data_IF_912845768561
#
_entry.id   IF_912845768561
#
_cell.length_a   1.000
_cell.length_b   1.000
_cell.length_c   1.000
_cell.angle_alpha   90.00
_cell.angle_beta   90.00
_cell.angle_gamma   90.00
#
_symmetry.space_group_name_H-M   'P 1'
#
loop_
_entity.id
_entity.type
_entity.pdbx_description
1 polymer ?
#
# COMPACT_ATOMS: atom_id res chain seq x y z
N UNK A 1 0.48 -7.20 8.06
CA UNK A 1 0.77 -6.87 6.67
C UNK A 1 -0.45 -6.42 5.66
N UNK A 2 -1.41 -7.72 5.64
CA UNK A 2 -3.01 -7.58 5.18
C UNK A 2 -3.70 -6.41 4.62
N UNK A 3 -3.52 -5.90 6.47
CA UNK A 3 -4.55 -5.43 7.14
C UNK A 3 -4.50 -3.42 6.60
N UNK A 4 -3.50 -2.93 6.28
CA UNK A 4 -3.25 -1.77 5.66
C UNK A 4 -3.65 -1.47 4.45
N UNK A 5 -3.69 -2.82 3.52
CA UNK A 5 -4.65 -2.92 2.19
C UNK A 5 -6.20 -2.87 2.02
N UNK A 6 -6.22 -3.50 2.86
CA UNK A 6 -7.86 -3.60 3.65
C UNK A 6 -8.36 -2.19 4.29
N UNK A 7 -7.48 -1.63 5.10
CA UNK A 7 -7.90 -0.22 5.57
C UNK A 7 -8.19 0.60 4.92
N UNK A 8 -7.06 0.78 3.61
CA UNK A 8 -7.16 1.80 2.57
C UNK A 8 -8.16 1.70 1.32
N UNK A 9 -8.54 0.14 1.49
CA UNK A 9 -9.46 0.27 0.22
C UNK A 9 -10.73 0.52 1.26
N UNK A 10 -11.35 -0.23 2.90
CA UNK A 10 -11.99 0.66 3.23
C UNK A 10 -12.57 2.07 3.14
N UNK A 11 -11.07 2.48 3.49
CA UNK A 11 -11.08 4.48 3.24
C UNK A 11 -11.88 4.91 2.50
N UNK A 12 -11.28 4.25 1.38
CA UNK A 12 -11.48 4.60 -0.36
C UNK A 12 -12.82 4.55 -0.41
N UNK A 13 -13.45 2.96 -0.34
CA UNK A 13 -14.86 2.85 -0.57
C UNK A 13 -15.50 3.97 0.57
N UNK A 14 -15.18 3.92 1.37
CA UNK A 14 -16.40 5.23 2.41
C UNK A 14 -16.26 6.12 1.49
N UNK A 15 -15.70 6.72 1.10
CA UNK A 15 -15.45 8.29 0.04
C UNK A 15 -16.14 8.05 -1.44
N UNK A 16 -16.75 6.73 -1.60
CA UNK A 16 -17.35 6.53 -3.24
C UNK A 16 -16.52 6.01 -3.94
N UNK A 17 -15.43 5.51 -3.98
CA UNK A 17 -14.27 5.26 -4.76
C UNK A 17 -14.99 3.53 -5.02
N UNK A 18 -15.05 3.35 -6.29
CA UNK A 18 -15.43 2.14 -7.14
C UNK A 18 -14.71 1.05 -7.40
N UNK A 19 -13.35 1.70 -8.31
CA UNK A 19 -12.42 0.57 -9.16
C UNK A 19 -11.14 1.22 -8.79
N UNK A 20 -10.62 0.67 -7.48
CA UNK A 20 -9.78 0.88 -6.94
C UNK A 20 -8.27 -0.32 -7.77
N UNK A 21 -7.50 0.44 -7.38
CA UNK A 21 -6.25 -0.02 -8.06
C UNK A 21 -4.83 -0.31 -7.17
N UNK A 22 -4.32 -1.55 -7.11
CA UNK A 22 -3.11 -1.63 -6.37
C UNK A 22 -1.90 -1.68 -7.74
N UNK A 23 -1.15 -0.49 -7.15
CA UNK A 23 0.14 -0.46 -8.41
C UNK A 23 1.93 -0.71 -7.57
N UNK A 24 2.32 -1.48 -7.42
CA UNK A 24 3.53 -2.19 -6.64
C UNK A 24 4.24 -2.75 -7.30
N UNK A 25 5.59 -2.89 -6.96
CA UNK A 25 6.79 -3.72 -7.52
C UNK A 25 6.15 -5.24 -7.42
N UNK A 26 6.99 -6.40 -8.06
CA UNK A 26 6.66 -7.61 -7.97
C UNK A 26 7.89 -7.55 -6.54
N UNK A 27 8.94 -7.24 -6.67
CA UNK A 27 10.17 -7.18 -5.41
C UNK A 27 9.20 -6.98 -4.39
N UNK A 28 8.64 -5.31 -3.94
CA UNK A 28 7.68 -5.02 -2.51
C UNK A 28 6.89 -6.24 -2.31
N UNK A 29 6.07 -6.92 -3.30
CA UNK A 29 5.32 -8.08 -3.35
C UNK A 29 5.84 -9.33 -2.61
N UNK A 30 6.69 -9.76 -3.05
CA UNK A 30 7.45 -10.90 -2.60
C UNK A 30 8.11 -10.59 -1.59
N UNK A 31 8.44 -9.85 -1.00
CA UNK A 31 9.30 -9.15 0.59
C UNK A 31 8.16 -9.30 1.43
N UNK A 32 7.13 -8.81 0.93
CA UNK A 32 6.18 -9.02 1.80
C UNK A 32 4.94 -10.57 1.77
N UNK A 33 5.80 -11.52 1.17
CA UNK A 33 4.90 -12.84 1.18
C UNK A 33 4.03 -12.59 0.63
N UNK A 34 3.38 -11.63 -0.59
CA UNK A 34 2.49 -11.38 -1.37
C UNK A 34 1.16 -11.00 -0.31
N UNK A 35 1.19 -10.60 1.27
CA UNK A 35 0.46 -9.95 1.70
C UNK A 35 0.08 -8.89 1.15
N UNK A 36 0.04 -7.75 0.23
CA UNK A 36 -0.60 -6.30 -0.36
C UNK A 36 -1.28 -7.26 -1.61
N UNK A 37 -0.95 -7.77 -2.99
CA UNK A 37 -1.62 -8.51 -3.72
C UNK A 37 -3.00 -9.55 -2.93
N UNK A 38 -2.38 -10.77 -1.92
CA UNK A 38 -3.35 -11.30 -1.04
C UNK A 38 -4.58 -10.38 -0.86
N UNK A 39 -4.03 -9.97 0.36
CA UNK A 39 -5.03 -8.55 0.74
C UNK A 39 -5.69 -8.13 -0.45
N UNK A 40 -5.91 -7.36 -1.45
CA UNK A 40 -6.43 -6.84 -2.47
C UNK A 40 -7.04 -7.62 -3.38
N UNK A 41 -6.67 -9.42 -3.37
CA UNK A 41 -7.62 -10.01 -4.17
C UNK A 41 -8.54 -10.50 -3.65
N UNK A 42 -8.21 -10.77 -2.11
CA UNK A 42 -9.13 -11.09 -1.18
C UNK A 42 -10.62 -9.58 -1.30
N UNK A 43 -10.00 -8.69 -1.18
CA UNK A 43 -10.58 -7.55 -0.85
C UNK A 43 -11.55 -8.07 -2.40
N UNK A 44 -11.13 -7.98 -3.63
CA UNK A 44 -11.62 -8.07 -5.19
C UNK A 44 -12.61 -9.23 -4.75
N UNK A 45 -12.98 -10.13 -3.86
CA UNK A 45 -13.86 -11.10 -4.36
C UNK A 45 -15.00 -10.32 -3.68
N UNK A 46 -15.21 -9.57 -3.02
CA UNK A 46 -16.35 -8.81 -2.34
C UNK A 46 -17.07 -7.76 -3.26
N UNK A 47 -16.34 -7.57 -4.59
CA UNK A 47 -16.61 -6.47 -5.35
C UNK A 47 -17.14 -6.51 -6.63
N UNK A 48 -18.00 -6.00 -7.44
CA UNK A 48 -18.82 -6.51 -8.73
C UNK A 48 -17.19 -7.21 -9.20
N UNK A 49 -17.80 -7.77 -10.40
CA UNK A 49 -16.91 -7.50 -11.65
C UNK A 49 -16.57 -6.35 -12.37
N UNK A 50 -17.18 -5.77 -12.65
CA UNK A 50 -16.55 -4.45 -13.11
C UNK A 50 -15.79 -3.70 -12.71
N UNK A 51 -15.98 -3.73 -11.22
CA UNK A 51 -15.31 -2.40 -10.64
C UNK A 51 -13.97 -3.46 -10.28
N UNK A 52 -12.94 -4.14 -10.41
CA UNK A 52 -12.53 -5.40 -10.38
C UNK A 52 -11.60 -4.70 -10.91
N UNK A 53 -10.26 -4.19 -10.67
CA UNK A 53 -9.44 -3.73 -11.60
C UNK A 53 -7.86 -4.74 -11.35
N UNK A 54 -7.57 -5.31 -12.44
CA UNK A 54 -6.45 -6.43 -12.18
C UNK A 54 -5.37 -5.37 -11.92
N UNK A 55 -4.31 -6.04 -10.76
CA UNK A 55 -2.89 -5.58 -10.00
C UNK A 55 -2.01 -5.31 -11.30
N UNK A 56 -1.66 -3.87 -10.86
CA UNK A 56 -0.41 -3.59 -11.47
C UNK A 56 0.66 -4.10 -10.60
N UNK A 57 1.63 -5.35 -11.45
CA UNK A 57 2.73 -6.02 -10.26
C UNK A 57 3.80 -4.88 -11.21
N UNK A 58 4.75 -4.31 -11.25
CA UNK A 58 6.01 -3.99 -12.23
C UNK A 58 6.79 -4.90 -12.22
N UNK A 59 7.29 -5.18 -13.42
CA UNK A 59 8.42 -6.43 -13.21
C UNK A 59 9.91 -6.14 -12.66
N UNK A 60 10.43 -4.41 -13.11
CA UNK A 60 11.21 -4.42 -12.58
C UNK A 60 11.08 -3.37 -10.62
N UNK A 61 12.55 -3.48 -10.34
CA UNK A 61 12.11 -2.60 -8.83
C UNK A 61 12.26 -1.44 -8.88
N UNK A 62 12.98 -1.35 -10.01
CA UNK A 62 13.62 0.65 -10.63
C UNK A 62 12.43 1.04 -11.33
N UNK A 63 11.25 1.99 -10.68
CA UNK A 63 10.07 2.56 -11.00
C UNK A 63 10.65 3.33 -12.07
N UNK A 64 11.53 3.78 -12.51
CA UNK A 64 11.65 5.23 -13.39
C UNK A 64 11.35 4.57 -14.45
N UNK A 65 11.48 3.08 -14.95
CA UNK A 65 11.47 2.30 -16.14
C UNK A 65 10.14 1.70 -16.22
N UNK A 66 9.13 2.33 -15.32
CA UNK A 66 7.82 1.28 -15.14
C UNK A 66 6.46 2.44 -15.91
N UNK A 67 7.52 3.49 -16.36
CA UNK A 67 6.02 4.44 -16.95
C UNK A 67 5.48 3.63 -17.83
N UNK A 68 5.72 3.67 -18.79
CA UNK A 68 5.37 3.01 -19.76
C UNK A 68 4.13 1.97 -19.72
N UNK A 69 4.29 0.50 -18.54
CA UNK A 69 3.46 -0.04 -18.02
C UNK A 69 2.28 0.54 -17.62
N UNK A 70 2.52 1.31 -16.52
CA UNK A 70 1.79 2.19 -15.65
C UNK A 70 0.84 3.20 -16.41
N UNK A 71 1.18 3.40 -17.85
CA UNK A 71 0.42 4.43 -18.74
C UNK A 71 -0.44 3.57 -19.45
N UNK A 72 0.11 2.28 -19.63
CA UNK A 72 -0.76 1.15 -20.68
C UNK A 72 -2.01 0.75 -19.61
N UNK A 73 -1.38 0.33 -18.44
CA UNK A 73 -2.29 -0.24 -17.22
C UNK A 73 -3.54 0.75 -17.38
N UNK A 74 -2.97 2.19 -17.29
CA UNK A 74 -4.12 3.30 -16.53
C UNK A 74 -5.37 3.62 -17.17
N UNK A 75 -4.41 3.60 -18.69
CA UNK A 75 -5.53 3.74 -20.20
C UNK A 75 -6.61 2.97 -20.18
N UNK A 76 -6.02 1.22 -19.97
CA UNK A 76 -7.07 0.24 -19.89
C UNK A 76 -7.62 0.17 -19.12
N UNK A 77 -7.45 0.12 -17.46
CA UNK A 77 -8.23 -0.54 -16.88
C UNK A 77 -9.12 1.02 -15.76
N UNK A 78 -8.41 1.68 -16.01
CA UNK A 78 -9.13 3.56 -15.76
C UNK A 78 -9.54 3.07 -14.05
N UNK A 79 -8.87 2.72 -13.68
CA UNK A 79 -9.53 3.15 -11.99
C UNK A 79 -9.71 4.39 -11.35
N UNK A 80 -10.33 5.02 -10.69
CA UNK A 80 -11.23 5.98 -9.79
C UNK A 80 -10.03 6.79 -8.57
N UNK A 81 -9.25 5.18 -8.22
CA UNK A 81 -8.24 5.49 -7.11
C UNK A 81 -7.44 4.30 -7.06
N UNK A 82 -5.75 5.01 -6.08
CA UNK A 82 -4.73 4.35 -6.70
C UNK A 82 -3.61 4.02 -5.26
N UNK A 83 -3.86 3.18 -5.02
CA UNK A 83 -2.86 2.37 -4.10
C UNK A 83 -1.22 1.95 -4.45
N UNK A 84 -0.54 2.77 -4.05
CA UNK A 84 1.05 2.42 -3.91
C UNK A 84 1.82 3.22 -2.82
N UNK A 85 3.44 2.36 -3.69
CA UNK A 85 4.27 3.04 -2.27
C UNK A 85 5.32 3.95 -3.06
N UNK A 86 5.04 4.47 -3.90
CA UNK A 86 6.28 5.12 -4.73
C UNK A 86 5.68 6.79 -4.93
N UNK A 87 6.61 7.18 -5.25
CA UNK A 87 6.75 8.97 -4.94
C UNK A 87 6.71 8.63 -6.95
N UNK A 88 6.96 8.67 -7.94
CA UNK A 88 7.02 8.68 -9.16
C UNK A 88 5.22 8.63 -9.60
N UNK A 89 4.43 8.15 -9.32
CA UNK A 89 2.97 7.60 -9.15
C UNK A 89 2.53 9.03 -9.95
N UNK A 90 2.52 9.85 -8.34
CA UNK A 90 1.78 11.06 -8.58
C UNK A 90 2.49 12.14 -9.90
N UNK A 91 3.47 11.80 -10.36
CA UNK A 91 4.48 12.50 -11.28
C UNK A 91 3.53 11.95 -12.51
N UNK A 92 3.42 10.92 -12.73
CA UNK A 92 2.92 10.01 -13.96
C UNK A 92 1.05 10.15 -14.33
N UNK A 93 0.85 10.52 -13.37
CA UNK A 93 -0.52 10.86 -13.40
C UNK A 93 -0.69 11.94 -13.69
N UNK A 94 0.01 13.01 -13.37
CA UNK A 94 0.20 14.56 -13.89
C UNK A 94 0.48 14.45 -15.32
N UNK A 95 1.15 13.77 -15.50
CA UNK A 95 2.05 13.69 -17.06
C UNK A 95 0.70 13.09 -17.96
N UNK A 96 -0.19 12.33 -17.27
CA UNK A 96 -1.81 11.97 -18.29
C UNK A 96 -2.37 13.22 -18.03
N UNK A 97 -2.21 13.86 -17.13
CA UNK A 97 -3.49 15.18 -17.05
C UNK A 97 -4.75 14.57 -16.42
N UNK A 98 -4.16 13.77 -14.88
CA UNK A 98 -5.57 13.07 -14.25
C UNK A 98 -4.99 14.10 -12.85
N UNK A 99 -6.09 14.78 -12.38
CA UNK A 99 -6.27 15.39 -11.22
C UNK A 99 -6.52 14.34 -10.13
N UNK A 100 -5.42 14.94 -9.11
CA UNK A 100 -5.64 14.14 -7.53
C UNK A 100 -6.21 15.53 -6.59
N UNK A 101 -7.22 15.29 -6.08
CA UNK A 101 -8.32 13.75 -5.94
C UNK A 101 -9.48 13.75 -6.96
N UNK A 102 -9.30 14.72 -7.88
CA UNK A 102 -10.96 15.23 -8.25
C UNK A 102 -10.98 13.65 -9.78
N UNK A 103 -10.34 13.81 -10.18
CA UNK A 103 -10.18 12.50 -11.63
C UNK A 103 -9.82 11.43 -10.90
N UNK A 104 -8.85 11.14 -9.45
CA UNK A 104 -8.12 9.84 -9.72
C UNK A 104 -7.71 10.36 -8.02
N UNK A 105 -8.17 9.39 -7.08
CA UNK A 105 -7.68 9.38 -5.58
C UNK A 105 -6.30 8.59 -5.48
N UNK A 106 -5.05 9.32 -4.32
CA UNK A 106 -4.45 8.07 -4.70
C UNK A 106 -3.84 8.10 -3.09
N UNK A 107 -3.38 6.50 -3.08
CA UNK A 107 -3.10 6.53 -1.46
C UNK A 107 -1.59 6.31 -1.62
N UNK A 108 -0.90 6.37 -0.84
CA UNK A 108 0.85 6.09 -0.26
C UNK A 108 0.56 5.14 1.28
N UNK A 109 0.84 3.65 0.70
CA UNK A 109 1.11 2.67 1.32
C UNK A 109 1.88 2.62 2.20
N UNK A 110 3.04 3.55 2.15
CA UNK A 110 4.46 3.43 3.03
C UNK A 110 4.46 4.81 3.12
N UNK A 111 4.00 5.46 4.09
CA UNK A 111 3.72 6.60 4.14
C UNK A 111 4.54 7.45 4.81
N UNK A 112 5.34 8.42 5.11
CA UNK A 112 6.27 8.95 5.45
C UNK A 112 6.07 10.51 5.83
N UNK A 113 6.65 11.08 6.57
CA UNK A 113 6.22 12.48 6.88
C UNK A 113 6.96 13.61 5.91
N UNK A 114 7.13 13.18 5.16
CA UNK A 114 7.80 13.78 3.59
C UNK A 114 6.67 13.68 2.50
N UNK A 115 5.71 13.16 2.99
CA UNK A 115 4.18 13.00 2.01
C UNK A 115 2.94 13.31 2.44
N UNK A 116 3.42 14.48 3.45
CA UNK A 116 1.99 14.97 3.56
C UNK A 116 0.40 15.37 2.96
N UNK A 117 1.16 15.43 1.59
CA UNK A 117 0.03 16.28 0.82
C UNK A 117 -0.64 14.83 0.13
N UNK A 118 -0.35 13.99 0.95
CA UNK A 118 -0.90 12.58 0.38
C UNK A 118 -1.70 11.68 1.73
N UNK A 119 -2.97 11.12 1.28
CA UNK A 119 -3.51 10.08 2.50
C UNK A 119 -2.72 8.71 2.11
N UNK A 120 -2.40 8.29 3.37
CA UNK A 120 -1.19 6.89 3.38
C UNK A 120 -1.48 6.09 4.56
N UNK A 121 -1.10 5.15 4.52
CA UNK A 121 -0.51 4.43 5.39
C UNK A 121 0.55 4.11 6.42
N UNK A 122 0.43 4.22 7.36
CA UNK A 122 1.58 5.09 8.17
C UNK A 122 2.19 3.38 8.88
N UNK A 123 3.51 3.04 8.72
CA UNK A 123 3.85 1.17 9.40
C UNK A 123 4.00 1.86 10.66
N UNK A 124 4.36 2.93 11.76
CA UNK A 124 4.72 3.06 13.27
C UNK A 124 6.00 2.08 12.87
N UNK A 125 7.15 2.53 12.47
CA UNK A 125 8.23 1.93 12.30
C UNK A 125 9.15 1.58 13.81
N UNK A 126 8.96 3.21 14.19
CA UNK A 126 9.32 3.45 15.47
C UNK A 126 8.91 2.15 16.61
N UNK A 127 7.35 2.67 16.50
CA UNK A 127 7.33 0.98 17.54
C UNK A 127 7.73 -0.51 16.83
N UNK A 128 7.80 -0.41 15.74
CA UNK A 128 8.43 -1.66 15.13
C UNK A 128 9.96 -1.78 15.77
N UNK A 129 10.45 -0.60 15.43
CA UNK A 129 11.95 -1.04 16.32
C UNK A 129 12.11 -0.89 17.78
N UNK A 130 11.09 -0.54 18.57
CA UNK A 130 10.71 -0.74 19.57
C UNK A 130 10.35 -2.20 19.99
N UNK A 131 9.37 -2.93 19.42
CA UNK A 131 9.16 -4.21 19.87
C UNK A 131 9.94 -5.10 19.56
N UNK A 132 11.18 -5.29 17.97
CA UNK A 132 12.06 -5.83 17.95
C UNK A 132 13.29 -5.65 19.33
N UNK A 133 13.54 -4.09 19.93
CA UNK A 133 15.01 -4.32 20.66
C UNK A 133 14.08 -4.92 21.89
N UNK A 134 13.19 -4.45 22.06
CA UNK A 134 12.18 -5.44 23.39
C UNK A 134 12.35 -7.35 23.34
N UNK A 135 11.80 -7.50 22.22
CA UNK A 135 11.96 -9.24 21.66
C UNK A 135 13.46 -9.84 22.13
N UNK A 136 14.37 -8.89 21.58
CA UNK A 136 16.07 -9.29 21.94
C UNK A 136 16.08 -9.42 23.27
N UNK A 137 15.66 -8.26 24.09
CA UNK A 137 16.04 -7.92 25.09
C UNK A 137 15.52 -9.30 25.79
N UNK A 138 14.02 -9.70 25.77
CA UNK A 138 13.28 -10.81 26.20
C UNK A 138 14.48 -12.24 26.57
N UNK A 139 14.42 -12.20 25.10
CA UNK A 139 15.70 -13.50 24.75
C UNK A 139 16.77 -13.35 25.27
N UNK A 140 17.51 -12.64 25.47
CA UNK A 140 18.76 -12.41 26.63
C UNK A 140 18.67 -12.93 27.96
N UNK A 141 17.18 -12.10 28.28
CA UNK A 141 16.74 -12.37 29.99
C UNK A 141 16.62 -13.82 29.82
N UNK A 142 16.03 -14.85 29.04
CA UNK A 142 15.73 -15.92 29.36
C UNK A 142 16.91 -16.58 28.70
N UNK A 143 18.24 -16.58 28.10
CA UNK A 143 19.14 -17.14 28.00
C UNK A 143 18.93 -17.58 26.80
N UNK A 144 18.23 -17.43 26.09
CA UNK A 144 17.56 -18.09 24.56
C UNK A 144 18.63 -17.45 23.99
N UNK A 145 19.42 -18.33 22.72
CA UNK A 145 20.42 -18.00 22.15
C UNK A 145 20.41 -18.58 20.35
N UNK A 146 20.86 -17.94 19.67
CA UNK A 146 20.69 -18.78 18.21
C UNK A 146 19.16 -18.16 17.72
N UNK A 147 18.29 -18.80 16.66
CA UNK A 147 17.24 -18.56 16.23
C UNK A 147 16.56 -19.40 17.02
N UNK A 148 14.96 -18.91 17.52
CA UNK A 148 14.21 -20.09 17.97
C UNK A 148 13.73 -21.10 17.01
N UNK A 149 13.64 -22.28 17.51
CA UNK A 149 12.94 -23.08 17.02
C UNK A 149 11.87 -23.05 16.81
N UNK A 150 11.36 -22.14 17.25
CA UNK A 150 9.85 -21.60 17.00
C UNK A 150 10.26 -20.08 16.66
N UNK A 151 10.11 -19.24 15.61
CA UNK A 151 10.03 -17.85 15.67
C UNK A 151 8.99 -17.08 16.05
N UNK A 152 9.01 -16.26 16.52
CA UNK A 152 8.15 -15.22 17.20
C UNK A 152 7.68 -14.18 16.12
N UNK A 153 6.20 -14.06 16.03
CA UNK A 153 5.93 -13.11 15.12
C UNK A 153 5.00 -11.82 15.60
N UNK A 154 5.45 -10.50 15.73
CA UNK A 154 4.77 -9.51 16.42
C UNK A 154 4.23 -8.44 15.29
N UNK A 155 3.28 -8.10 15.62
CA UNK A 155 2.15 -7.23 14.82
C UNK A 155 2.09 -5.87 15.18
N UNK A 156 2.83 -5.27 14.76
CA UNK A 156 2.24 -3.27 14.72
C UNK A 156 1.12 -3.12 13.94
N UNK A 157 -0.30 -3.09 14.34
CA UNK A 157 -0.92 -2.30 13.46
C UNK A 157 -0.96 -1.16 12.43
N UNK A 158 -0.75 -1.08 10.97
CA UNK A 158 -0.65 0.05 10.79
C UNK A 158 -1.42 1.49 11.28
N UNK A 159 -1.21 2.31 10.86
CA UNK A 159 -1.98 3.46 10.91
C UNK A 159 -2.54 4.07 9.79
N UNK A 160 -3.95 4.41 9.59
CA UNK A 160 -4.52 5.74 8.19
C UNK A 160 -3.91 7.17 8.74
N UNK A 161 -3.54 7.72 7.61
CA UNK A 161 -3.70 8.72 7.63
C UNK A 161 -4.31 9.60 6.48
N UNK A 162 -4.89 10.63 6.97
CA UNK A 162 -6.14 11.56 6.26
C UNK A 162 -4.66 12.37 5.42
N UNK A 163 -5.15 12.37 3.89
CA UNK A 163 -4.66 13.73 3.55
C UNK A 163 -5.46 14.29 1.86
N UNK A 164 -5.02 15.24 1.65
CA UNK A 164 -6.04 15.66 0.29
C UNK A 164 -5.64 14.87 -1.04
N UNK A 165 -5.18 14.30 -1.16
CA UNK A 165 -4.74 12.85 -2.43
C UNK A 165 -5.96 12.20 -2.33
N UNK A 166 -7.28 12.44 -1.59
CA UNK A 166 -8.22 11.56 -1.62
C UNK A 166 -9.62 12.93 -1.29
N UNK A 167 -10.73 12.19 -1.89
CA UNK A 167 -11.66 13.17 -1.75
C UNK A 167 -12.10 13.19 0.12
N UNK A 168 -12.98 14.14 0.22
CA UNK A 168 -13.46 14.29 1.71
C UNK A 168 -14.06 13.11 2.01
N UNK A 169 -14.34 12.74 3.54
CA UNK A 169 -15.33 12.36 3.81
C UNK A 169 -16.62 12.85 3.84
N UNK A 170 -17.70 12.40 3.36
CA UNK A 170 -19.08 13.16 3.66
C UNK A 170 -19.67 13.53 5.13
#
# INVERSE_FOLDING_TARGET
MTVGIQQAVAQLIARGYQRIGLAITQWVDARAQHAYSGAMLQVQQSMPRPQRVPLLLFPHNDLRRGADVFRKWIRRHRPDALISFDTHVPDWLRQLELRIPEDIGLVVHDWAESMRDFAGIFQRRDHIAVAAVDLVATQLLHHERGVPEVPRQILIPPAWIEGPSIRPQR
#
